data_IF_310026055215
#
_entry.id   IF_310026055215
#
_cell.length_a   1.000
_cell.length_b   1.000
_cell.length_c   1.000
_cell.angle_alpha   90.00
_cell.angle_beta   90.00
_cell.angle_gamma   90.00
#
_symmetry.space_group_name_H-M   'P 1'
#
loop_
_entity.id
_entity.type
_entity.pdbx_description
1 polymer ?
#
# COMPACT_ATOMS: atom_id res chain seq x y z
N UNK A 1 10.11 -23.75 17.99
CA UNK A 1 9.37 -23.51 17.49
C UNK A 1 10.00 -23.76 15.38
N UNK A 2 9.16 -23.82 14.67
CA UNK A 2 9.75 -24.30 13.22
C UNK A 2 9.52 -23.05 12.87
N UNK A 3 10.58 -22.93 11.95
CA UNK A 3 10.79 -21.48 10.91
C UNK A 3 9.34 -21.05 10.29
N UNK A 4 8.96 -21.76 9.73
CA UNK A 4 6.93 -21.77 9.24
C UNK A 4 6.34 -20.95 10.42
N UNK A 5 6.08 -21.86 11.13
CA UNK A 5 5.72 -20.88 12.43
C UNK A 5 6.14 -19.66 13.24
N UNK A 6 7.39 -19.12 12.52
CA UNK A 6 7.74 -17.71 13.68
C UNK A 6 7.30 -16.96 12.24
N UNK A 7 7.26 -17.09 10.90
CA UNK A 7 7.60 -15.90 9.82
C UNK A 7 5.67 -16.12 9.45
N UNK A 8 5.02 -16.97 9.70
CA UNK A 8 3.55 -16.87 8.93
C UNK A 8 2.89 -15.86 9.59
N UNK A 9 2.93 -15.67 10.71
CA UNK A 9 2.32 -14.03 11.25
C UNK A 9 2.58 -12.63 10.73
N UNK A 10 3.63 -12.90 9.92
CA UNK A 10 4.27 -11.64 9.42
C UNK A 10 3.49 -11.47 7.76
N UNK A 11 3.67 -12.96 7.03
CA UNK A 11 3.08 -12.76 5.82
C UNK A 11 2.23 -11.70 5.33
N UNK A 12 1.34 -11.80 6.27
CA UNK A 12 -0.21 -10.83 5.58
C UNK A 12 0.42 -9.28 5.24
N UNK A 13 1.71 -8.59 6.17
CA UNK A 13 2.02 -7.59 6.44
C UNK A 13 2.94 -7.12 5.51
N UNK A 14 3.77 -8.45 5.62
CA UNK A 14 4.58 -8.48 4.33
C UNK A 14 4.18 -8.36 2.89
N UNK A 15 2.92 -8.57 2.76
CA UNK A 15 2.28 -8.74 1.55
C UNK A 15 1.89 -7.10 1.31
N UNK A 16 1.37 -6.51 2.69
CA UNK A 16 0.69 -4.92 2.17
C UNK A 16 2.03 -4.05 2.15
N UNK A 17 3.12 -4.23 2.37
CA UNK A 17 4.41 -3.98 2.16
C UNK A 17 5.06 -4.17 0.60
N UNK A 18 4.90 -5.10 0.26
CA UNK A 18 5.22 -5.66 -1.25
C UNK A 18 4.55 -4.91 -1.97
N UNK A 19 2.81 -4.92 -2.05
CA UNK A 19 1.98 -4.59 -2.80
C UNK A 19 2.14 -2.52 -3.11
N UNK A 20 2.28 -2.19 -1.70
CA UNK A 20 2.63 -0.58 -1.92
C UNK A 20 4.19 -0.03 -2.48
N UNK A 21 5.21 -1.26 -2.56
CA UNK A 21 5.86 -0.95 -3.33
C UNK A 21 6.24 -1.34 -4.48
N UNK A 22 5.14 -2.49 -4.66
CA UNK A 22 4.63 -2.84 -6.49
C UNK A 22 3.92 -1.94 -6.77
N UNK A 23 3.29 -1.03 -6.18
CA UNK A 23 2.03 -0.73 -6.80
C UNK A 23 0.49 -1.71 -7.09
N UNK A 24 0.88 -3.40 -7.16
CA UNK A 24 -0.35 -4.08 -7.67
C UNK A 24 -0.14 -5.16 -6.42
N UNK A 25 -1.69 -5.95 -6.29
CA UNK A 25 -1.64 -7.09 -5.79
C UNK A 25 -0.66 -8.29 -6.09
N UNK A 26 -1.27 -8.66 -7.86
CA UNK A 26 -0.22 -9.57 -8.37
C UNK A 26 1.28 -9.27 -8.27
N UNK A 27 1.68 -8.14 -8.23
CA UNK A 27 3.40 -8.05 -8.20
C UNK A 27 3.67 -8.46 -6.71
N UNK A 28 2.97 -7.93 -5.99
CA UNK A 28 3.70 -7.88 -4.52
C UNK A 28 2.95 -9.35 -3.96
N UNK A 29 2.25 -9.76 -4.22
CA UNK A 29 2.46 -11.17 -3.95
C UNK A 29 3.11 -12.10 -4.66
N UNK A 30 3.36 -11.63 -5.80
CA UNK A 30 4.14 -13.05 -6.77
C UNK A 30 5.98 -12.78 -5.54
N UNK A 31 5.98 -11.61 -5.47
CA UNK A 31 7.39 -11.23 -4.79
C UNK A 31 7.71 -12.16 -3.54
N UNK A 32 6.31 -11.74 -2.71
CA UNK A 32 5.94 -12.76 -1.07
C UNK A 32 6.24 -14.43 -1.39
N UNK A 33 5.48 -14.59 -2.46
CA UNK A 33 5.72 -16.32 -2.89
C UNK A 33 7.06 -16.93 -4.08
N UNK A 34 7.63 -15.62 -4.02
CA UNK A 34 9.43 -16.50 -4.64
C UNK A 34 10.15 -16.02 -3.28
N UNK A 35 10.03 -15.40 -2.44
CA UNK A 35 11.02 -15.46 -0.55
C UNK A 35 10.80 -16.70 -0.24
N UNK A 36 9.10 -16.91 -0.76
CA UNK A 36 8.53 -18.01 0.14
C UNK A 36 9.82 -19.55 -0.66
N UNK A 37 9.31 -19.45 -1.65
CA UNK A 37 10.08 -20.19 -2.20
C UNK A 37 11.57 -20.55 -2.18
N UNK A 38 12.23 -19.15 -2.08
CA UNK A 38 13.67 -19.40 -1.71
C UNK A 38 14.16 -19.66 -0.23
N UNK A 39 13.13 -19.42 0.37
CA UNK A 39 13.34 -20.57 1.80
C UNK A 39 13.12 -21.16 1.91
N UNK A 40 12.24 -22.21 1.25
CA UNK A 40 11.59 -23.81 1.09
C UNK A 40 12.64 -24.29 0.67
N UNK A 41 13.44 -23.61 -0.81
CA UNK A 41 14.68 -24.13 -1.43
C UNK A 41 15.97 -24.75 -0.51
N UNK A 42 16.48 -23.48 0.20
CA UNK A 42 17.73 -23.33 1.17
C UNK A 42 16.88 -22.77 2.62
N UNK A 43 16.72 -22.94 3.42
CA UNK A 43 16.14 -22.32 4.74
C UNK A 43 17.33 -21.65 5.54
N UNK A 44 19.02 -22.08 5.26
CA UNK A 44 20.16 -21.38 5.58
C UNK A 44 19.99 -19.62 5.14
N UNK A 45 19.32 -19.64 4.28
CA UNK A 45 19.06 -18.01 3.75
C UNK A 45 18.80 -17.03 4.52
N UNK A 46 17.76 -17.78 5.90
CA UNK A 46 17.14 -16.47 6.63
C UNK A 46 17.78 -16.53 7.58
N UNK A 47 17.71 -14.69 7.68
CA UNK A 47 19.01 -14.20 8.42
C UNK A 47 18.73 -14.11 9.73
N UNK A 48 19.96 -14.24 10.32
CA UNK A 48 20.20 -14.65 12.07
C UNK A 48 19.68 -13.13 12.52
N UNK A 49 18.84 -12.76 12.86
CA UNK A 49 18.07 -11.56 13.48
C UNK A 49 17.59 -11.89 15.17
N UNK A 50 17.28 -10.94 15.68
CA UNK A 50 16.65 -11.48 16.87
C UNK A 50 15.29 -11.35 16.65
N UNK A 51 14.63 -10.70 15.58
CA UNK A 51 13.23 -10.76 15.64
C UNK A 51 12.90 -10.87 13.43
N UNK A 52 12.15 -12.09 14.22
CA UNK A 52 11.75 -12.67 12.90
C UNK A 52 11.16 -11.82 11.71
N UNK A 53 10.60 -10.73 12.24
CA UNK A 53 9.54 -9.93 11.43
C UNK A 53 11.06 -8.84 10.74
N UNK A 54 12.02 -8.72 11.34
CA UNK A 54 12.83 -7.81 10.56
C UNK A 54 13.48 -8.70 9.84
N UNK A 55 14.01 -9.96 10.39
CA UNK A 55 15.13 -11.15 9.52
C UNK A 55 14.40 -11.18 7.95
N UNK A 56 12.91 -11.30 8.00
CA UNK A 56 12.15 -11.91 7.10
C UNK A 56 11.84 -10.63 6.05
N UNK A 57 11.97 -9.43 6.44
CA UNK A 57 11.71 -8.54 5.85
C UNK A 57 13.57 -7.60 4.68
N UNK A 58 14.53 -8.27 5.46
CA UNK A 58 15.65 -8.37 5.24
C UNK A 58 16.08 -9.00 3.84
N UNK A 59 15.53 -10.28 4.05
CA UNK A 59 15.57 -11.15 3.29
C UNK A 59 14.79 -11.08 1.75
N UNK A 60 13.44 -10.29 2.17
CA UNK A 60 12.57 -9.95 1.04
C UNK A 60 13.16 -8.43 0.13
N UNK A 61 13.85 -7.79 1.17
CA UNK A 61 14.54 -6.42 -0.11
C UNK A 61 15.86 -7.34 -0.54
N UNK A 62 16.81 -7.75 0.30
CA UNK A 62 17.90 -8.26 -0.72
C UNK A 62 17.37 -9.29 -1.48
N UNK A 63 16.32 -9.64 -1.48
CA UNK A 63 15.96 -10.76 -3.06
C UNK A 63 15.19 -9.80 -3.89
N UNK A 64 14.27 -8.64 -3.60
CA UNK A 64 13.78 -7.65 -4.30
C UNK A 64 14.75 -6.69 -5.58
N UNK A 65 15.65 -6.44 -5.05
CA UNK A 65 16.06 -5.66 -5.90
C UNK A 65 17.73 -7.01 -6.77
N UNK A 66 17.35 -8.09 -6.95
CA UNK A 66 18.43 -9.07 -7.35
C UNK A 66 17.32 -10.24 -8.21
N UNK A 67 15.92 -10.37 -8.30
CA UNK A 67 15.33 -11.11 -8.43
C UNK A 67 14.75 -10.45 -9.97
N UNK A 68 14.92 -11.04 -11.02
CA UNK A 68 14.12 -10.44 -12.41
C UNK A 68 13.06 -12.06 -12.05
N UNK A 69 12.28 -10.98 -11.68
CA UNK A 69 10.55 -11.88 -11.92
C UNK A 69 10.04 -11.73 -13.01
N UNK A 70 9.74 -13.04 -13.87
CA UNK A 70 8.66 -12.95 -14.85
C UNK A 70 6.95 -12.80 -14.37
N UNK A 71 7.16 -11.44 -13.80
CA UNK A 71 5.48 -11.15 -13.34
C UNK A 71 4.65 -11.33 -13.97
N UNK A 72 3.87 -12.67 -13.69
CA UNK A 72 2.45 -12.95 -14.29
C UNK A 72 1.89 -11.75 -14.70
N UNK A 73 1.20 -11.70 -15.95
CA UNK A 73 0.21 -10.53 -15.94
C UNK A 73 -1.06 -9.96 -14.94
N UNK A 74 -1.33 -9.21 -14.43
CA UNK A 74 -1.61 -8.20 -13.63
C UNK A 74 -3.24 -9.07 -13.76
N UNK A 75 -4.16 -9.98 -13.04
CA UNK A 75 -5.25 -10.63 -13.35
C UNK A 75 -5.90 -9.73 -12.01
N UNK A 76 -6.15 -8.16 -12.39
CA UNK A 76 -7.06 -7.79 -11.30
C UNK A 76 -8.31 -7.29 -11.46
N UNK A 77 -8.98 -7.31 -10.82
CA UNK A 77 -10.60 -6.46 -11.33
C UNK A 77 -10.25 -5.30 -11.54
N UNK A 78 -9.75 -4.21 -10.80
CA UNK A 78 -9.66 -3.46 -10.78
C UNK A 78 -8.09 -2.63 -11.99
N UNK A 79 -9.02 -1.90 -13.06
CA UNK A 79 -8.23 -1.64 -14.44
C UNK A 79 -7.14 -0.47 -13.77
N UNK A 80 -6.89 0.04 -13.11
CA UNK A 80 -5.89 1.27 -13.09
C UNK A 80 -4.58 -0.31 -12.43
N UNK A 81 -4.97 -0.98 -11.64
CA UNK A 81 -3.42 -2.27 -11.31
C UNK A 81 -3.11 -2.70 -12.37
N UNK A 82 -3.90 -3.06 -13.63
CA UNK A 82 -3.89 -3.41 -14.90
C UNK A 82 -2.69 -2.89 -15.31
N UNK A 83 -2.58 -1.82 -15.13
CA UNK A 83 -1.93 -0.98 -15.94
C UNK A 83 -0.56 -0.06 -14.85
N UNK A 84 -0.48 -0.39 -13.88
CA UNK A 84 0.57 0.42 -12.80
C UNK A 84 1.88 -0.37 -13.14
N UNK A 85 1.57 -1.45 -14.39
CA UNK A 85 3.14 -2.41 -15.02
C UNK A 85 3.97 -1.44 -15.42
N UNK A 86 5.29 -1.75 -13.93
CA UNK A 86 6.64 -1.67 -15.01
C UNK A 86 7.19 0.27 -15.16
N UNK A 87 7.30 0.74 -14.21
CA UNK A 87 8.00 1.87 -14.36
C UNK A 87 8.34 2.17 -12.71
N UNK A 88 9.17 1.41 -11.89
CA UNK A 88 9.81 1.78 -10.65
C UNK A 88 10.77 2.54 -10.71
N UNK A 89 11.07 3.29 -11.85
CA UNK A 89 12.57 3.65 -12.13
C UNK A 89 12.69 5.54 -12.07
N UNK A 90 11.18 5.56 -11.49
CA UNK A 90 11.23 7.60 -10.82
C UNK A 90 11.76 8.11 -9.52
N UNK A 91 11.89 7.09 -8.76
CA UNK A 91 12.13 7.50 -7.06
C UNK A 91 12.97 6.56 -6.68
N UNK A 92 14.30 6.98 -6.33
CA UNK A 92 14.84 6.39 -5.43
C UNK A 92 14.67 4.85 -4.81
N UNK A 93 14.85 3.71 -5.25
CA UNK A 93 14.06 2.56 -4.94
C UNK A 93 14.35 2.22 -3.19
N UNK A 94 15.20 2.79 -2.70
CA UNK A 94 15.78 2.67 -1.37
C UNK A 94 14.77 3.35 -0.32
N UNK A 95 15.10 5.18 -1.08
CA UNK A 95 15.00 6.12 -0.08
C UNK A 95 12.86 5.80 -0.05
N UNK A 96 12.35 4.94 -0.76
CA UNK A 96 11.01 5.07 -0.74
C UNK A 96 10.71 3.42 -0.13
N UNK A 97 11.47 2.41 -0.17
CA UNK A 97 12.01 1.22 0.78
C UNK A 97 11.65 1.59 2.57
N UNK A 98 12.55 2.46 2.96
CA UNK A 98 12.80 3.09 4.22
C UNK A 98 11.91 3.92 4.34
N UNK A 99 11.01 4.79 4.28
CA UNK A 99 9.81 5.33 4.42
C UNK A 99 8.69 4.70 4.31
N UNK A 100 8.25 3.72 3.25
CA UNK A 100 7.29 2.53 3.64
C UNK A 100 7.45 1.63 5.30
N UNK A 101 8.79 1.56 5.69
CA UNK A 101 9.03 1.14 6.27
C UNK A 101 8.46 1.15 7.42
N UNK A 102 9.16 2.70 7.31
CA UNK A 102 8.74 3.43 8.57
C UNK A 102 7.48 3.58 8.47
N UNK A 103 6.93 4.34 7.94
CA UNK A 103 5.53 5.08 7.93
C UNK A 103 3.98 3.78 8.23
N UNK A 104 4.24 2.66 7.08
CA UNK A 104 3.06 1.76 6.81
C UNK A 104 3.68 0.51 7.62
N UNK A 105 4.87 0.12 7.49
CA UNK A 105 5.08 -1.30 8.72
C UNK A 105 5.67 -0.49 9.85
N UNK A 106 5.74 0.21 10.32
CA UNK A 106 6.10 1.19 11.23
C UNK A 106 7.07 0.29 12.36
N UNK A 107 8.12 0.08 11.82
CA UNK A 107 9.27 -0.31 11.53
C UNK A 107 10.57 1.07 12.24
N UNK A 108 11.73 0.79 13.66
CA UNK A 108 12.14 1.42 14.39
C UNK A 108 13.15 1.64 12.90
N UNK A 109 13.96 2.83 13.65
CA UNK A 109 15.02 3.86 12.64
C UNK A 109 16.11 2.50 12.59
N UNK A 110 17.00 1.69 13.71
CA UNK A 110 18.07 0.83 13.69
C UNK A 110 17.16 -0.60 12.91
N UNK A 111 15.69 -1.10 13.33
CA UNK A 111 15.58 -2.17 12.57
C UNK A 111 15.67 -2.08 10.63
N UNK A 112 14.78 -0.74 10.39
CA UNK A 112 14.85 -0.08 8.72
C UNK A 112 16.47 0.08 8.66
N UNK A 113 17.30 0.41 9.29
CA UNK A 113 18.80 0.36 8.64
C UNK A 113 19.24 -1.49 8.76
N UNK A 114 18.95 -2.10 9.78
CA UNK A 114 19.25 -3.40 9.62
C UNK A 114 18.38 -4.06 7.85
N UNK A 115 17.38 -3.83 7.75
CA UNK A 115 16.26 -4.31 7.07
C UNK A 115 17.41 -3.87 5.85
N UNK A 116 17.47 -2.69 5.32
CA UNK A 116 17.92 -2.05 3.66
C UNK A 116 19.69 -2.45 4.26
N UNK A 117 20.65 -3.26 5.23
CA UNK A 117 21.55 -3.51 5.10
C UNK A 117 22.92 -1.99 4.78
N UNK A 118 21.90 -0.83 6.11
CA UNK A 118 22.87 0.28 5.68
C UNK A 118 23.11 1.21 7.28
N UNK A 119 23.64 2.38 7.19
CA UNK A 119 23.80 2.66 8.68
C UNK A 119 22.20 3.34 8.90
N UNK A 120 22.07 3.51 10.61
CA UNK A 120 21.39 4.66 10.99
C UNK A 120 21.34 5.74 10.38
N UNK A 121 22.57 6.39 9.76
CA UNK A 121 22.59 7.75 9.43
C UNK A 121 22.29 7.59 8.38
N UNK A 122 22.66 6.73 7.40
CA UNK A 122 21.80 6.85 5.81
C UNK A 122 20.60 6.43 6.18
N UNK A 123 20.00 5.70 6.75
CA UNK A 123 18.56 5.49 6.96
C UNK A 123 17.97 7.08 7.01
N UNK A 124 18.38 8.07 8.42
CA UNK A 124 17.68 9.43 8.52
C UNK A 124 17.98 9.76 7.07
N UNK A 125 19.17 10.39 6.36
CA UNK A 125 18.73 10.90 4.87
C UNK A 125 18.42 10.33 4.35
N UNK A 126 18.09 9.01 3.94
CA UNK A 126 16.93 8.29 2.96
C UNK A 126 15.65 8.36 3.52
N UNK A 127 15.32 8.89 4.93
CA UNK A 127 13.36 9.37 4.72
C UNK A 127 13.40 11.08 4.79
N UNK A 128 14.78 11.46 4.99
CA UNK A 128 14.70 12.83 4.89
C UNK A 128 14.54 12.91 3.30
N UNK A 129 15.15 12.37 2.32
CA UNK A 129 15.02 12.38 0.98
C UNK A 129 13.47 12.48 0.28
N UNK A 130 13.02 10.98 1.38
CA UNK A 130 11.75 10.86 0.43
C UNK A 130 10.71 11.94 1.40
N UNK A 131 10.67 12.22 2.34
CA UNK A 131 10.00 13.68 3.02
C UNK A 131 9.59 13.84 2.07
N UNK A 132 10.65 14.60 1.54
CA UNK A 132 11.09 16.16 0.81
C UNK A 132 10.08 15.64 -0.99
N UNK A 133 10.16 14.67 -1.51
CA UNK A 133 9.41 13.68 -2.57
C UNK A 133 8.66 13.90 -2.72
N UNK A 134 7.53 13.70 -1.40
CA UNK A 134 6.22 13.07 -0.98
C UNK A 134 5.87 15.07 -0.78
N UNK A 135 6.65 15.69 -0.21
CA UNK A 135 6.17 17.04 -0.10
C UNK A 135 5.84 17.86 -1.54
N UNK A 136 6.44 17.42 -2.48
CA UNK A 136 6.82 17.79 -3.49
C UNK A 136 5.31 17.43 -4.34
N UNK A 137 4.53 16.81 -3.50
CA UNK A 137 3.36 15.52 -4.65
C UNK A 137 2.24 17.02 -4.57
N UNK A 138 1.10 17.02 -5.76
CA UNK A 138 0.42 18.12 -6.47
C UNK A 138 -0.61 18.03 -5.03
N UNK A 139 -1.68 18.48 -4.90
CA UNK A 139 -2.82 18.78 -4.20
C UNK A 139 -3.58 17.87 -5.08
N UNK A 140 -4.56 17.34 -4.80
CA UNK A 140 -5.39 15.97 -5.11
C UNK A 140 -7.18 16.18 -4.54
N UNK A 141 -7.68 16.21 -5.71
CA UNK A 141 -9.21 15.82 -5.00
C UNK A 141 -9.14 14.19 -4.87
N UNK A 142 -9.68 14.21 -3.24
CA UNK A 142 -10.29 13.35 -2.96
C UNK A 142 -11.81 12.80 -2.50
N UNK A 143 -11.99 11.56 -2.62
CA UNK A 143 -13.32 11.28 -2.51
C UNK A 143 -13.33 10.52 -0.80
N UNK A 144 -14.23 10.59 0.11
CA UNK A 144 -14.24 9.37 1.69
C UNK A 144 -15.17 8.68 0.74
N UNK A 145 -15.12 7.33 0.82
CA UNK A 145 -16.79 6.38 1.75
C UNK A 145 -16.40 5.98 2.71
N UNK A 146 -17.14 6.72 3.49
CA UNK A 146 -16.93 6.11 4.98
C UNK A 146 -18.64 6.60 5.52
N UNK A 147 -19.50 5.81 6.75
CA UNK A 147 -20.72 5.95 7.18
C UNK A 147 -20.58 5.97 8.50
N UNK A 148 -19.27 6.02 9.48
CA UNK A 148 -18.97 6.51 10.57
C UNK A 148 -18.70 8.00 10.41
N UNK A 149 -19.70 8.46 11.46
CA UNK A 149 -19.35 10.55 11.17
C UNK A 149 -17.98 10.76 11.83
N UNK A 150 -17.35 10.15 13.19
CA UNK A 150 -16.48 10.68 13.29
C UNK A 150 -15.10 10.12 12.51
N UNK A 151 -14.89 8.65 12.11
CA UNK A 151 -14.12 8.42 11.02
C UNK A 151 -14.04 9.19 10.09
N UNK A 152 -15.08 9.51 9.48
CA UNK A 152 -14.78 10.42 8.42
C UNK A 152 -14.15 11.58 8.38
N UNK A 153 -15.03 12.41 9.45
CA UNK A 153 -14.13 13.35 9.97
C UNK A 153 -12.47 13.63 10.37
N UNK A 154 -12.06 12.11 11.04
CA UNK A 154 -10.63 11.91 10.84
C UNK A 154 -9.92 11.85 10.00
N UNK A 155 -10.47 11.28 9.04
CA UNK A 155 -9.96 11.05 7.30
C UNK A 155 -10.23 12.16 6.96
N UNK A 156 -11.03 12.67 6.73
CA UNK A 156 -11.29 14.04 6.01
C UNK A 156 -10.17 15.84 6.31
N UNK A 157 -9.99 15.82 7.99
CA UNK A 157 -9.07 16.22 8.55
C UNK A 157 -7.39 15.66 8.35
N UNK A 158 -7.40 14.73 8.16
CA UNK A 158 -5.76 14.11 7.64
C UNK A 158 -5.61 14.41 6.29
N UNK A 159 -6.40 14.26 5.64
CA UNK A 159 -6.19 14.57 4.10
C UNK A 159 -6.34 16.15 3.80
N UNK A 160 -6.92 17.18 4.46
CA UNK A 160 -6.97 18.22 4.30
C UNK A 160 -5.62 18.69 4.80
N UNK A 161 -5.03 18.13 5.78
CA UNK A 161 -3.67 18.77 6.85
C UNK A 161 -2.73 18.23 5.58
N UNK A 162 -3.01 17.16 4.64
CA UNK A 162 -1.47 16.96 3.90
C UNK A 162 -1.63 17.72 2.41
N UNK A 163 -2.67 18.40 2.59
CA UNK A 163 -2.59 20.00 1.13
C UNK A 163 -3.83 19.04 0.22
N UNK A 164 -4.26 18.20 0.39
CA UNK A 164 -5.46 17.65 -0.53
C UNK A 164 -6.89 18.25 -0.30
N UNK A 165 -7.39 17.98 -1.11
CA UNK A 165 -9.06 18.89 -1.23
C UNK A 165 -10.18 17.37 -1.03
N UNK A 166 -10.90 17.66 0.17
CA UNK A 166 -12.02 16.49 0.18
C UNK A 166 -13.21 16.90 -0.72
N UNK A 167 -13.49 15.88 -1.70
CA UNK A 167 -14.91 16.70 -2.80
C UNK A 167 -16.03 16.40 -2.03
N UNK A 168 -16.27 15.61 -1.05
CA UNK A 168 -16.99 14.86 0.14
C UNK A 168 -17.14 13.59 0.49
N UNK A 169 -17.77 13.19 1.51
CA UNK A 169 -18.10 12.08 2.07
C UNK A 169 -19.34 11.47 1.59
N UNK A 170 -19.14 9.93 1.52
CA UNK A 170 -20.37 9.00 1.32
C UNK A 170 -20.02 8.58 2.29
N UNK A 171 -21.77 7.87 2.54
CA UNK A 171 -21.66 6.99 3.80
C UNK A 171 -22.42 5.62 3.15
N UNK A 172 -23.13 5.68 1.87
CA UNK A 172 -23.65 4.20 1.25
C UNK A 172 -23.19 4.16 -0.15
N UNK A 173 -23.38 2.99 -0.90
CA UNK A 173 -22.84 2.55 -1.36
C UNK A 173 -23.39 3.01 -2.94
N UNK A 174 -25.21 3.88 -2.74
CA UNK A 174 -25.91 4.68 -4.21
C UNK A 174 -24.87 6.41 -4.02
N UNK A 175 -24.78 6.89 -2.53
CA UNK A 175 -24.52 8.07 -2.51
C UNK A 175 -22.83 8.03 -3.13
N UNK A 176 -22.01 7.09 -2.76
CA UNK A 176 -20.39 7.30 -3.26
C UNK A 176 -20.61 6.92 -4.99
N UNK A 177 -21.75 6.27 -5.83
CA UNK A 177 -21.91 6.13 -6.77
C UNK A 177 -22.35 7.67 -7.48
N UNK A 178 -23.22 8.23 -6.48
CA UNK A 178 -23.98 9.49 -6.91
C UNK A 178 -22.69 10.86 -6.85
N UNK A 179 -21.91 10.78 -5.85
CA UNK A 179 -21.13 11.40 -5.41
C UNK A 179 -19.93 11.84 -6.30
N UNK A 180 -19.30 10.30 -6.70
CA UNK A 180 -18.46 10.24 -7.87
C UNK A 180 -18.75 10.89 -8.95
N UNK A 181 -19.87 10.80 -9.69
CA UNK A 181 -20.26 11.19 -10.90
C UNK A 181 -20.14 12.83 -10.33
N UNK A 182 -21.20 13.20 -9.95
CA UNK A 182 -20.87 15.17 -9.51
C UNK A 182 -19.45 15.57 -9.24
N UNK A 183 -18.50 15.11 -8.83
CA UNK A 183 -17.43 15.44 -7.96
C UNK A 183 -16.20 15.72 -9.09
N UNK A 184 -16.33 14.39 -9.57
CA UNK A 184 -15.34 13.42 -9.78
C UNK A 184 -13.71 13.56 -9.72
N UNK A 185 -13.83 13.09 -8.15
CA UNK A 185 -12.74 12.57 -7.74
C UNK A 185 -11.34 12.08 -8.43
N UNK A 186 -10.60 12.29 -8.39
CA UNK A 186 -9.05 12.12 -8.56
C UNK A 186 -8.57 10.29 -8.42
N UNK A 187 -9.39 10.60 -6.62
CA UNK A 187 -8.50 9.59 -5.77
C UNK A 187 -9.99 9.07 -4.70
N UNK A 188 -9.87 7.81 -4.13
CA UNK A 188 -10.98 6.96 -3.42
C UNK A 188 -10.29 6.83 -2.21
N UNK A 189 -10.86 7.40 -1.06
CA UNK A 189 -10.16 6.37 0.14
C UNK A 189 -11.54 5.75 0.35
N UNK A 190 -12.01 4.87 0.85
CA UNK A 190 -12.96 4.11 1.01
C UNK A 190 -12.86 2.50 2.63
N UNK A 191 -13.98 2.72 3.04
CA UNK A 191 -14.37 1.33 3.87
C UNK A 191 -14.94 0.42 3.28
N UNK A 192 -13.66 -0.98 4.12
CA UNK A 192 -14.70 -1.77 2.87
C UNK A 192 -15.85 -2.40 3.52
N UNK A 193 -16.61 -2.04 5.00
CA UNK A 193 -17.51 -2.66 5.42
C UNK A 193 -18.19 -1.08 5.73
N UNK A 194 -19.63 -1.39 5.35
CA UNK A 194 -20.28 0.00 6.05
C UNK A 194 -21.59 -0.78 6.53
N UNK A 195 -22.14 0.31 7.41
CA UNK A 195 -23.18 0.17 8.27
C UNK A 195 -24.61 -0.40 7.58
N UNK A 196 -25.03 0.03 6.76
CA UNK A 196 -26.05 -0.59 5.92
C UNK A 196 -25.72 -2.22 5.61
N UNK A 197 -25.04 -2.65 5.73
CA UNK A 197 -24.29 -3.88 5.65
C UNK A 197 -23.98 -4.10 4.15
N UNK A 198 -23.68 -3.00 2.93
CA UNK A 198 -23.34 -2.50 1.41
C UNK A 198 -21.80 -3.18 2.04
N UNK A 199 -21.24 -3.77 1.00
CA UNK A 199 -19.55 -2.99 0.66
C UNK A 199 -19.51 -2.22 0.16
N UNK A 200 -18.15 -1.60 0.89
CA UNK A 200 -17.30 -0.15 0.17
C UNK A 200 -16.19 -0.79 -0.97
N UNK A 201 -15.93 -2.33 -1.08
CA UNK A 201 -15.62 -2.77 -2.07
C UNK A 201 -16.24 -2.53 -3.44
N UNK A 202 -17.66 -2.81 -3.54
CA UNK A 202 -18.79 -3.11 -4.78
C UNK A 202 -18.98 -1.64 -4.95
N UNK A 203 -19.05 -0.64 -3.96
CA UNK A 203 -19.12 0.36 -4.27
C UNK A 203 -18.09 1.55 -5.33
N UNK A 204 -17.10 1.04 -4.85
CA UNK A 204 -15.50 1.40 -5.73
C UNK A 204 -15.67 0.17 -6.72
N UNK A 205 -15.74 -0.99 -6.97
CA UNK A 205 -16.04 -1.55 -8.07
C UNK A 205 -16.65 -0.83 -9.22
N UNK A 206 -18.29 -0.38 -8.76
CA UNK A 206 -18.79 0.26 -9.53
C UNK A 206 -18.61 1.69 -10.21
N UNK A 207 -17.76 2.05 -9.49
CA UNK A 207 -17.01 3.39 -9.81
C UNK A 207 -15.84 3.43 -10.87
N UNK A 208 -15.26 2.11 -10.69
CA UNK A 208 -14.05 1.77 -11.29
C UNK A 208 -14.66 1.06 -12.54
N UNK A 209 -15.52 0.65 -12.68
CA UNK A 209 -16.24 0.19 -14.32
C UNK A 209 -15.99 1.77 -15.41
N UNK A 210 -16.24 3.09 -14.61
CA UNK A 210 -16.32 4.14 -15.52
C UNK A 210 -15.35 4.91 -15.14
N UNK A 211 -14.16 5.16 -14.35
CA UNK A 211 -13.31 5.60 -13.95
C UNK A 211 -11.76 4.89 -13.70
N UNK A 212 -10.80 5.54 -13.82
CA UNK A 212 -9.18 4.87 -13.81
C UNK A 212 -9.10 6.05 -12.90
N UNK A 213 -8.85 5.54 -11.58
CA UNK A 213 -8.77 6.21 -10.22
C UNK A 213 -8.04 5.39 -9.58
N UNK A 214 -6.84 5.44 -8.65
CA UNK A 214 -6.88 5.01 -7.14
C UNK A 214 -7.41 4.63 -6.14
N UNK A 215 -7.67 3.72 -5.48
CA UNK A 215 -8.44 3.91 -4.22
C UNK A 215 -7.48 3.45 -3.44
N UNK A 216 -7.55 3.58 -1.93
CA UNK A 216 -6.60 3.22 -1.04
C UNK A 216 -8.38 2.61 -0.21
N UNK A 217 -8.04 1.47 0.33
CA UNK A 217 -9.35 1.03 1.47
C UNK A 217 -8.71 1.10 2.48
N UNK A 218 -9.64 0.94 3.78
CA UNK A 218 -9.53 1.48 5.31
C UNK A 218 -10.72 0.23 5.45
N UNK A 219 -9.59 -0.38 6.75
CA UNK A 219 -10.04 -1.59 7.50
C UNK A 219 -9.38 -1.87 8.88
N UNK A 220 -10.02 -2.83 10.01
CA UNK A 220 -9.58 -3.05 10.79
C UNK A 220 -9.18 -4.05 11.41
N UNK A 221 -9.19 -5.11 10.08
CA UNK A 221 -8.63 -6.09 9.96
C UNK A 221 -8.38 -6.58 8.51
N UNK A 222 -6.94 -5.54 8.40
CA UNK A 222 -6.18 -5.54 7.17
C UNK A 222 -5.54 -7.03 6.84
N UNK A 223 -5.61 -8.00 7.79
CA UNK A 223 -4.84 -9.32 7.32
C UNK A 223 -5.75 -10.52 6.72
N UNK A 224 -7.38 -9.72 7.08
CA UNK A 224 -8.36 -11.00 6.22
C UNK A 224 -8.45 -10.23 4.60
N UNK A 225 -7.52 -9.33 3.98
CA UNK A 225 -7.53 -8.86 2.47
C UNK A 225 -6.07 -9.00 2.19
N UNK A 226 -4.67 -9.47 3.01
CA UNK A 226 -4.10 -9.76 2.94
C UNK A 226 -3.46 -11.73 3.12
N UNK A 227 -4.31 -12.21 2.19
CA UNK A 227 -4.49 -13.56 1.96
C UNK A 227 -3.21 -13.83 0.61
N UNK A 228 -3.69 -13.43 -0.13
CA UNK A 228 -2.74 -13.61 -1.55
C UNK A 228 -3.29 -14.65 -2.51
N UNK A 229 -5.03 -15.19 -2.01
CA UNK A 229 -5.57 -16.16 -2.32
C UNK A 229 -6.70 -15.57 -3.89
N UNK A 230 -6.76 -14.66 -3.11
CA UNK A 230 -8.59 -13.97 -4.50
C UNK A 230 -8.02 -12.56 -4.44
N UNK A 231 -8.80 -11.93 -5.27
CA UNK A 231 -8.56 -10.48 -5.42
C UNK A 231 -8.69 -9.80 -3.86
N UNK A 232 -7.60 -8.96 -3.84
CA UNK A 232 -7.70 -8.22 -2.62
C UNK A 232 -7.04 -6.88 -3.18
N UNK A 233 -7.57 -5.81 -1.86
CA UNK A 233 -6.33 -4.31 -2.61
C UNK A 233 -5.34 -4.36 -2.28
N UNK A 234 -4.85 -3.59 -3.03
CA UNK A 234 -3.22 -2.93 -3.45
C UNK A 234 -3.15 -2.53 -2.01
N UNK A 235 -3.81 -1.02 -1.89
CA UNK A 235 -3.19 -0.33 -0.43
C UNK A 235 -4.50 -0.28 0.32
N UNK A 236 -4.22 -0.53 1.54
CA UNK A 236 -4.28 -0.91 3.17
C UNK A 236 -3.99 -0.12 3.91
N UNK A 237 -4.95 0.93 4.39
CA UNK A 237 -4.50 1.62 5.73
C UNK A 237 -5.63 0.92 6.47
N UNK A 238 -4.51 0.67 8.09
CA UNK A 238 -5.31 -0.08 8.65
C UNK A 238 -6.02 1.13 10.57
N UNK A 239 -7.22 0.67 10.41
CA UNK A 239 -7.77 1.15 11.65
C UNK A 239 -7.65 1.32 13.19
N UNK A 240 -6.90 1.65 13.67
CA UNK A 240 -6.62 2.82 13.96
C UNK A 240 -5.89 3.83 13.10
N UNK A 241 -5.83 4.82 12.43
CA UNK A 241 -5.04 5.76 11.61
C UNK A 241 -4.20 6.43 11.92
N UNK A 242 -2.92 6.41 11.66
CA UNK A 242 -1.33 6.56 11.72
C UNK A 242 -1.24 8.02 10.44
N UNK A 243 -1.50 8.77 10.71
CA UNK A 243 -1.20 10.07 9.68
C UNK A 243 -0.24 9.98 8.76
N UNK A 244 0.95 9.05 9.18
CA UNK A 244 2.44 8.85 8.64
C UNK A 244 2.05 7.48 7.22
N UNK A 245 1.15 6.69 7.73
CA UNK A 245 0.81 5.45 6.89
C UNK A 245 -0.34 6.25 5.92
N UNK A 246 -1.27 6.98 6.30
CA UNK A 246 -2.48 7.81 5.08
C UNK A 246 -1.10 8.44 4.33
N UNK A 247 -0.27 9.32 4.70
CA UNK A 247 0.19 9.98 3.56
C UNK A 247 0.93 9.52 2.88
N UNK A 248 1.36 8.05 3.09
CA UNK A 248 2.66 6.85 2.58
C UNK A 248 1.88 6.40 1.58
N UNK A 249 0.51 5.95 1.89
CA UNK A 249 -0.52 5.30 0.59
C UNK A 249 -0.82 6.23 -0.07
N UNK A 250 -1.61 7.39 -0.13
CA UNK A 250 -1.82 8.41 -1.12
C UNK A 250 -0.59 8.72 -1.61
N UNK A 251 0.75 9.03 -1.24
CA UNK A 251 1.68 8.73 -2.05
C UNK A 251 1.86 8.25 -3.49
N UNK A 252 1.92 6.91 -2.71
CA UNK A 252 2.28 5.97 -3.33
C UNK A 252 1.10 5.99 -4.56
N UNK A 253 -0.01 5.75 -4.20
CA UNK A 253 -1.37 5.87 -4.99
C UNK A 253 -0.87 6.44 -6.04
N UNK A 254 -0.52 7.84 -5.48
CA UNK A 254 -0.55 9.11 -6.62
C UNK A 254 0.51 8.92 -7.84
N UNK A 255 2.04 8.57 -6.92
CA UNK A 255 3.15 7.81 -8.04
C UNK A 255 2.91 6.98 -8.95
N UNK A 256 1.96 6.19 -8.30
CA UNK A 256 2.20 5.06 -9.58
C UNK A 256 0.62 5.42 -10.84
N UNK A 257 -0.41 6.38 -10.23
CA UNK A 257 -1.30 6.85 -11.38
C UNK A 257 -0.49 7.98 -12.30
N UNK A 258 0.24 8.67 -11.91
CA UNK A 258 0.92 10.02 -12.62
C UNK A 258 1.83 8.50 -13.78
N UNK A 259 2.34 7.57 -13.55
CA UNK A 259 3.31 6.66 -13.99
C UNK A 259 2.08 6.45 -15.49
N UNK A 260 1.32 5.74 -14.61
CA UNK A 260 0.27 5.34 -15.83
C UNK A 260 -0.13 6.07 -16.97
N UNK A 261 -0.51 7.76 -16.25
CA UNK A 261 -0.86 8.57 -17.46
C UNK A 261 0.12 9.16 -18.47
N UNK A 262 1.52 8.96 -18.29
CA UNK A 262 2.36 9.22 -19.20
C UNK A 262 2.70 7.91 -20.41
N UNK A 263 2.67 6.70 -19.78
CA UNK A 263 2.63 5.47 -20.56
C UNK A 263 1.73 5.51 -21.51
N UNK A 264 0.43 5.92 -21.21
CA UNK A 264 -0.44 5.81 -21.74
C UNK A 264 -0.75 7.20 -23.01
#
# INVERSE_FOLDING_TARGET
MTLSTRIAPHLPYLRRYSRALTGTQTSGDAYVAAVLEAIIADISIFPDTDNDRVALYKLFTKLFGSLTLQIPEPNSPYAWEQRASVNLSKVSPVARQAFLLASVESFRLGEIADILDVSESDTMHLLDVASQEISRQVATDIMIIEDEPLIAMDIEQMVESLGHRVTGIARTHAEAVALHNATKPSMVLADIQLADGSSGIDAVNDILKTANIPVIFITAFPERLLTGERPEPTFLVTKPFNPDMVKALISQALFFNETTKVAA
#
